data_IF_989978779998
#
_entry.id   IF_989978779998
#
_cell.length_a   1.000
_cell.length_b   1.000
_cell.length_c   1.000
_cell.angle_alpha   90.00
_cell.angle_beta   90.00
_cell.angle_gamma   90.00
#
_symmetry.space_group_name_H-M   'P 1'
#
loop_
_entity.id
_entity.type
_entity.pdbx_description
1 polymer ?
#
# COMPACT_ATOMS: atom_id res chain seq x y z
N UNK A 1 11.16 5.57 27.40
CA UNK A 1 9.99 5.87 27.46
C UNK A 1 8.87 4.25 26.53
N UNK A 2 8.63 3.67 27.42
CA UNK A 2 7.93 2.22 26.89
C UNK A 2 6.15 2.65 26.68
N UNK A 3 5.92 3.25 25.15
CA UNK A 3 4.44 3.66 25.01
C UNK A 3 3.96 1.93 25.05
N UNK A 4 3.15 1.86 25.91
CA UNK A 4 1.99 0.86 26.30
C UNK A 4 1.19 0.43 24.33
N UNK A 5 1.20 -0.88 23.85
CA UNK A 5 0.64 -1.19 23.16
C UNK A 5 -0.07 -1.90 23.15
N UNK A 6 -1.37 -1.22 22.50
CA UNK A 6 -2.76 -1.92 22.76
C UNK A 6 -2.90 -3.20 22.29
N UNK A 7 -3.29 -3.81 23.16
CA UNK A 7 -3.84 -5.98 22.68
C UNK A 7 -5.20 -5.43 22.57
N UNK A 8 -5.83 -4.31 21.99
CA UNK A 8 -7.06 -4.03 21.51
C UNK A 8 -7.32 -4.76 19.96
N UNK A 9 -8.65 -5.24 19.97
CA UNK A 9 -9.52 -5.30 18.72
C UNK A 9 -8.91 -4.29 17.92
N UNK A 10 -8.94 -4.36 16.74
CA UNK A 10 -8.30 -3.61 15.56
C UNK A 10 -9.41 -2.34 15.76
N UNK A 11 -9.37 -1.54 16.13
CA UNK A 11 -10.22 0.31 16.07
C UNK A 11 -11.13 -0.01 14.97
N UNK A 12 -12.53 -0.35 15.43
CA UNK A 12 -13.61 0.10 14.48
C UNK A 12 -13.21 1.13 13.34
N UNK A 13 -12.93 2.07 14.00
CA UNK A 13 -12.58 3.70 13.05
C UNK A 13 -10.89 3.22 11.92
N UNK A 14 -10.47 2.56 12.41
CA UNK A 14 -9.57 1.64 11.19
C UNK A 14 -10.51 1.24 9.90
N UNK A 15 -11.16 0.41 10.29
CA UNK A 15 -11.90 -0.82 9.44
C UNK A 15 -12.72 0.65 8.63
N UNK A 16 -13.50 1.37 9.24
CA UNK A 16 -13.75 2.43 8.47
C UNK A 16 -13.40 3.12 7.85
N UNK A 17 -12.54 3.72 8.07
CA UNK A 17 -11.53 4.44 7.76
C UNK A 17 -11.08 3.34 6.17
N UNK A 18 -10.86 2.43 6.02
CA UNK A 18 -10.37 1.90 5.04
C UNK A 18 -11.25 1.25 3.83
N UNK A 19 -12.87 1.53 4.43
CA UNK A 19 -13.98 1.40 3.85
C UNK A 19 -14.32 2.65 3.14
N UNK A 20 -14.32 3.56 4.07
CA UNK A 20 -14.36 5.09 3.39
C UNK A 20 -13.22 4.92 2.65
N UNK A 21 -11.93 5.00 2.09
CA UNK A 21 -11.12 4.40 1.42
C UNK A 21 -11.44 3.98 0.32
N UNK A 22 -12.13 2.76 0.82
CA UNK A 22 -12.69 1.67 -0.62
C UNK A 22 -13.50 2.65 -1.74
N UNK A 23 -14.01 3.36 -0.94
CA UNK A 23 -15.91 3.57 -1.53
C UNK A 23 -15.71 4.69 -2.38
N UNK A 24 -14.73 5.32 -2.34
CA UNK A 24 -14.10 6.49 -2.85
C UNK A 24 -13.42 6.24 -4.55
N UNK A 25 -13.77 6.52 -5.66
CA UNK A 25 -13.91 6.41 -6.90
C UNK A 25 -12.33 7.22 -7.48
N UNK A 26 -11.22 6.15 -7.20
CA UNK A 26 -10.17 6.61 -8.17
C UNK A 26 -8.86 5.81 -7.75
N UNK A 27 -7.95 6.18 -7.83
CA UNK A 27 -6.54 5.81 -7.44
C UNK A 27 -6.00 6.68 -6.01
N UNK A 28 -6.68 6.66 -4.68
CA UNK A 28 -7.01 7.94 -4.06
C UNK A 28 -5.89 7.65 -3.10
N UNK A 29 -4.53 7.54 -3.18
CA UNK A 29 -3.50 8.24 -2.76
C UNK A 29 -3.53 9.90 -2.12
N UNK A 30 -4.64 9.67 -1.07
CA UNK A 30 -4.99 11.18 0.25
C UNK A 30 -3.81 11.82 0.11
N UNK A 31 -2.80 12.29 -1.02
CA UNK A 31 -1.83 13.13 -1.00
C UNK A 31 -2.54 13.92 -1.83
N UNK A 32 -3.03 15.39 -0.31
CA UNK A 32 -3.37 16.68 -0.69
C UNK A 32 -2.98 16.93 -1.77
N UNK A 33 -2.94 16.91 -3.45
CA UNK A 33 -1.94 17.57 -4.57
C UNK A 33 -1.84 18.78 -4.05
N UNK A 34 -0.68 19.22 -4.27
CA UNK A 34 -0.23 20.72 -4.24
C UNK A 34 -0.84 21.38 -5.11
N UNK A 35 -0.87 22.43 -5.39
CA UNK A 35 -1.48 23.63 -6.26
C UNK A 35 -0.81 23.21 -7.44
N UNK A 36 -1.31 23.28 -8.63
CA UNK A 36 -0.57 23.01 -9.85
C UNK A 36 0.44 24.06 -10.46
N UNK A 37 1.85 24.11 -10.41
CA UNK A 37 2.86 24.82 -10.74
C UNK A 37 2.05 25.97 -11.34
N UNK A 38 2.33 27.23 -11.21
CA UNK A 38 1.67 28.30 -12.43
C UNK A 38 3.42 28.94 -11.78
N UNK A 39 4.03 28.88 -13.50
CA UNK A 39 4.99 29.53 -14.39
C UNK A 39 5.63 28.82 -15.09
N UNK A 40 6.53 29.34 -16.21
CA UNK A 40 7.05 28.99 -17.26
C UNK A 40 7.85 27.38 -17.06
N UNK A 41 8.68 27.37 -18.28
CA UNK A 41 8.77 26.15 -18.08
C UNK A 41 10.13 26.12 -17.64
N UNK A 42 11.43 27.22 -17.49
CA UNK A 42 12.29 27.25 -16.79
C UNK A 42 12.20 27.76 -15.40
N UNK A 43 10.93 28.46 -15.12
CA UNK A 43 10.80 28.39 -13.18
C UNK A 43 10.25 27.18 -12.52
N UNK A 44 9.51 26.39 -13.93
CA UNK A 44 9.51 25.05 -12.94
C UNK A 44 10.87 24.31 -12.58
N UNK A 45 12.05 24.26 -13.99
CA UNK A 45 12.75 23.47 -14.31
C UNK A 45 14.00 24.04 -12.96
N UNK A 46 14.11 25.39 -12.81
CA UNK A 46 14.89 25.85 -11.92
C UNK A 46 14.45 25.40 -10.61
N UNK A 47 13.20 25.62 -9.99
CA UNK A 47 12.25 25.44 -8.61
C UNK A 47 12.78 23.47 -8.65
N UNK A 48 12.47 22.90 -9.82
CA UNK A 48 12.98 21.35 -9.48
C UNK A 48 14.21 21.05 -9.20
N UNK A 49 15.11 21.58 -10.10
CA UNK A 49 16.33 21.59 -9.67
C UNK A 49 16.91 21.81 -8.10
N UNK A 50 16.60 23.00 -7.62
CA UNK A 50 16.83 23.57 -6.34
C UNK A 50 16.76 22.86 -5.26
N UNK A 51 15.31 22.20 -5.45
CA UNK A 51 14.68 20.70 -4.49
C UNK A 51 15.47 19.74 -4.63
N UNK A 52 15.76 19.13 -5.74
CA UNK A 52 16.54 18.18 -5.95
C UNK A 52 18.14 18.45 -5.15
N UNK A 53 18.72 19.78 -4.82
CA UNK A 53 20.15 20.03 -4.42
C UNK A 53 20.10 20.05 -3.17
N UNK A 54 18.81 20.17 -2.38
CA UNK A 54 18.40 20.13 -1.02
C UNK A 54 19.40 19.09 -0.04
N UNK A 55 19.03 17.37 -0.84
CA UNK A 55 19.29 16.82 -0.61
C UNK A 55 18.21 15.71 0.67
N UNK A 56 17.73 16.57 2.09
CA UNK A 56 16.34 16.03 2.47
C UNK A 56 15.82 16.64 2.07
N UNK A 57 14.37 15.69 1.68
CA UNK A 57 13.32 16.37 1.91
C UNK A 57 12.44 16.20 2.55
N UNK A 58 11.81 16.85 3.46
CA UNK A 58 10.22 17.31 4.40
C UNK A 58 9.24 16.51 3.42
N UNK A 59 7.90 16.94 4.05
CA UNK A 59 6.63 16.78 3.43
C UNK A 59 6.49 17.29 2.56
N UNK A 60 6.29 18.93 2.64
CA UNK A 60 6.37 19.91 1.83
C UNK A 60 7.19 19.86 0.92
N UNK A 61 8.38 19.28 1.28
CA UNK A 61 9.08 19.57 -0.09
C UNK A 61 8.90 18.46 -0.98
N UNK A 62 9.06 16.99 -0.77
CA UNK A 62 8.07 15.39 -1.41
C UNK A 62 7.18 16.23 -2.25
N UNK A 63 5.99 17.30 -1.67
CA UNK A 63 5.07 17.46 -2.22
C UNK A 63 4.87 18.20 -3.08
N UNK A 64 5.96 19.32 -3.44
CA UNK A 64 6.47 20.30 -3.75
C UNK A 64 7.14 19.50 -5.49
N UNK A 65 7.63 18.38 -4.88
CA UNK A 65 8.61 17.76 -6.12
C UNK A 65 8.08 16.50 -7.02
N UNK A 66 6.94 16.20 -6.22
CA UNK A 66 5.82 15.46 -7.19
C UNK A 66 5.00 16.24 -7.87
N UNK A 67 4.61 17.72 -7.64
CA UNK A 67 3.81 18.70 -8.26
C UNK A 67 4.52 19.01 -9.45
N UNK A 68 6.08 19.07 -9.28
CA UNK A 68 6.85 19.52 -11.11
C UNK A 68 7.39 18.44 -11.95
N UNK A 69 6.79 17.22 -11.57
CA UNK A 69 7.44 16.37 -11.96
C UNK A 69 7.29 16.08 -13.58
N UNK A 70 5.58 15.83 -13.37
CA UNK A 70 4.76 15.88 -14.46
C UNK A 70 5.17 16.79 -15.93
N UNK A 71 5.79 18.09 -15.53
CA UNK A 71 6.33 19.31 -16.07
C UNK A 71 7.88 18.84 -16.94
N UNK A 72 8.30 18.03 -15.95
CA UNK A 72 9.37 18.25 -16.71
C UNK A 72 10.14 16.35 -16.55
N UNK A 73 9.51 16.10 -17.43
CA UNK A 73 9.89 14.37 -17.85
C UNK A 73 11.67 13.88 -17.93
N UNK A 74 12.69 14.95 -18.50
CA UNK A 74 13.67 14.87 -18.38
C UNK A 74 14.07 14.68 -17.13
N UNK A 75 13.80 15.08 -16.12
CA UNK A 75 14.12 15.01 -14.85
C UNK A 75 13.42 13.81 -14.24
N UNK A 76 12.63 12.85 -14.31
CA UNK A 76 12.16 12.17 -13.85
C UNK A 76 12.96 10.55 -13.33
N UNK A 77 13.91 10.76 -13.26
CA UNK A 77 15.12 9.59 -12.75
C UNK A 77 15.60 10.20 -11.68
N UNK A 78 15.86 11.54 -11.55
CA UNK A 78 16.43 12.14 -10.42
C UNK A 78 15.29 12.38 -9.54
N UNK A 79 14.13 12.75 -9.35
CA UNK A 79 12.71 12.67 -8.50
C UNK A 79 12.86 11.53 -7.88
N UNK A 80 12.62 10.58 -8.31
CA UNK A 80 12.52 9.06 -8.19
C UNK A 80 13.52 8.39 -7.13
N UNK A 81 14.98 9.18 -7.81
CA UNK A 81 16.54 8.77 -6.96
C UNK A 81 16.12 9.74 -5.15
N UNK A 82 15.67 10.85 -5.74
CA UNK A 82 15.11 12.02 -4.45
C UNK A 82 14.21 11.59 -3.84
N UNK A 83 13.20 10.79 -3.75
CA UNK A 83 11.88 9.89 -3.06
C UNK A 83 12.27 9.17 -2.89
N UNK A 84 12.81 8.34 -3.77
CA UNK A 84 13.55 7.21 -2.86
C UNK A 84 14.35 7.09 -1.58
N UNK A 85 15.74 8.47 -1.13
CA UNK A 85 16.29 8.63 -0.20
C UNK A 85 15.54 8.82 0.70
N UNK A 86 14.42 9.81 0.29
CA UNK A 86 13.61 10.79 1.59
C UNK A 86 12.78 9.66 2.14
N UNK A 87 12.56 8.36 1.67
CA UNK A 87 11.93 7.13 2.04
C UNK A 87 11.04 6.86 3.10
N UNK A 88 10.31 8.52 3.53
CA UNK A 88 8.86 8.14 4.38
C UNK A 88 7.47 8.16 3.08
N UNK A 89 6.35 7.75 4.44
CA UNK A 89 5.14 8.13 3.67
C UNK A 89 4.63 9.06 2.33
N UNK A 90 4.53 10.13 2.60
CA UNK A 90 4.41 11.07 1.52
C UNK A 90 5.55 10.78 0.12
N UNK A 91 6.53 10.03 0.73
CA UNK A 91 7.88 10.30 -0.57
C UNK A 91 7.38 8.44 -1.25
N UNK A 92 6.85 8.00 -0.42
CA UNK A 92 6.26 6.68 -1.32
C UNK A 92 4.89 6.75 -1.90
N UNK A 93 4.09 7.25 -1.29
CA UNK A 93 3.17 8.11 -2.07
C UNK A 93 3.30 9.01 -3.19
N UNK A 94 3.99 9.55 -3.30
CA UNK A 94 4.74 10.19 -4.53
C UNK A 94 5.14 9.62 -5.71
N UNK A 95 5.87 8.46 -5.53
CA UNK A 95 6.56 7.36 -6.18
C UNK A 95 5.22 6.64 -7.07
N UNK A 96 4.43 6.59 -6.24
CA UNK A 96 2.99 5.88 -6.63
C UNK A 96 1.94 6.29 -7.70
N UNK A 97 2.28 8.02 -7.58
CA UNK A 97 1.43 8.41 -8.66
C UNK A 97 2.48 9.09 -10.03
N UNK A 98 3.90 8.60 -9.89
CA UNK A 98 4.78 8.93 -10.75
C UNK A 98 4.31 7.86 -12.00
N UNK A 99 4.40 8.57 -13.44
CA UNK A 99 5.05 7.59 -14.27
C UNK A 99 5.93 6.18 -13.52
N UNK A 100 5.23 5.18 -14.10
CA UNK A 100 6.74 4.01 -14.11
C UNK A 100 8.09 4.30 -14.70
N UNK A 101 8.97 4.78 -13.92
CA UNK A 101 10.52 4.87 -13.89
C UNK A 101 11.08 3.80 -13.09
N UNK A 102 12.61 3.46 -13.63
CA UNK A 102 12.93 2.22 -13.35
C UNK A 102 14.01 2.78 -11.49
N UNK A 103 13.21 1.70 -10.62
CA UNK A 103 14.28 2.58 -9.47
C UNK A 103 12.70 2.49 -8.62
N UNK A 104 11.76 3.18 -9.12
CA UNK A 104 10.38 3.40 -8.16
C UNK A 104 9.56 2.46 -7.71
N UNK A 105 9.62 1.61 -8.22
CA UNK A 105 9.05 0.13 -7.94
C UNK A 105 10.41 -0.44 -6.73
N UNK A 106 11.33 -0.77 -6.83
CA UNK A 106 12.31 -0.79 -5.70
C UNK A 106 12.50 -0.01 -4.52
N UNK A 107 11.96 0.99 -4.60
CA UNK A 107 12.10 2.12 -3.43
C UNK A 107 10.90 1.79 -2.64
N UNK A 108 9.83 1.56 -3.57
CA UNK A 108 8.36 0.84 -2.72
C UNK A 108 8.32 -0.10 -2.09
N UNK A 109 8.82 -1.63 -2.80
CA UNK A 109 9.33 -2.76 -2.10
C UNK A 109 10.35 -2.34 -0.69
N UNK A 110 11.47 -1.63 -1.00
CA UNK A 110 12.29 -1.69 0.07
C UNK A 110 11.15 -0.30 1.60
N UNK A 111 10.43 0.01 0.90
CA UNK A 111 9.71 1.02 2.19
C UNK A 111 8.55 -0.10 2.85
N UNK A 112 7.96 -0.75 1.83
CA UNK A 112 7.51 -1.76 2.70
C UNK A 112 8.57 -2.84 3.25
N UNK A 113 9.69 -3.46 2.41
CA UNK A 113 10.63 -4.39 3.79
C UNK A 113 10.74 -3.81 4.88
N UNK A 114 10.76 -2.61 5.42
CA UNK A 114 10.82 -2.04 6.55
C UNK A 114 9.50 -1.41 7.00
N UNK A 115 8.20 -1.61 6.52
CA UNK A 115 6.99 -1.90 7.31
C UNK A 115 6.98 -0.43 7.73
N UNK A 116 7.27 0.35 6.35
CA UNK A 116 6.88 1.81 6.43
C UNK A 116 5.22 1.61 5.88
N UNK A 117 4.53 2.46 7.24
CA UNK A 117 2.71 2.49 6.43
C UNK A 117 2.73 4.06 6.29
N UNK A 118 1.48 4.29 5.98
CA UNK A 118 0.97 5.24 5.19
C UNK A 118 0.04 5.94 6.40
N UNK A 119 0.52 7.64 5.78
CA UNK A 119 0.41 8.69 6.92
C UNK A 119 -1.85 8.87 6.28
N UNK A 120 -2.29 8.77 7.87
CA UNK A 120 -3.52 8.99 7.43
C UNK A 120 -3.78 10.70 7.73
N UNK A 121 -4.77 10.90 6.85
CA UNK A 121 -5.15 12.66 7.02
C UNK A 121 -5.38 12.76 8.43
N UNK A 122 -5.18 13.87 9.50
CA UNK A 122 -5.64 13.83 10.64
C UNK A 122 -5.65 13.19 11.79
N UNK A 123 -4.74 12.23 11.25
CA UNK A 123 -4.77 10.24 12.61
C UNK A 123 -2.75 10.45 12.68
N UNK A 124 -2.97 9.24 13.87
CA UNK A 124 -1.94 8.51 13.94
C UNK A 124 -1.64 7.77 12.37
N UNK A 125 -0.29 7.34 12.57
CA UNK A 125 0.06 5.78 11.22
C UNK A 125 -0.92 5.45 11.04
N UNK A 126 -1.02 4.62 9.73
CA UNK A 126 -2.09 3.69 9.15
C UNK A 126 -1.00 2.34 10.25
N UNK A 127 -2.47 1.40 10.51
CA UNK A 127 -1.90 0.20 11.19
C UNK A 127 -0.75 -0.39 10.25
N UNK A 128 -0.05 -1.54 10.74
CA UNK A 128 0.43 -2.56 9.49
C UNK A 128 -0.88 -3.30 9.06
N UNK A 129 -0.99 -3.94 7.86
CA UNK A 129 -1.39 -4.76 7.32
C UNK A 129 -1.66 -5.16 5.86
N UNK A 130 -2.17 -6.39 5.62
CA UNK A 130 -2.58 -6.69 4.38
C UNK A 130 -3.84 -6.91 4.55
N UNK A 131 -4.42 -6.64 3.09
CA UNK A 131 -6.13 -6.78 2.55
C UNK A 131 -5.67 -7.01 1.21
N UNK A 132 -6.66 -7.94 0.80
CA UNK A 132 -7.15 -8.05 -0.63
C UNK A 132 -8.81 -8.09 -0.82
N UNK A 133 -9.09 -7.13 -1.45
CA UNK A 133 -10.02 -6.64 -1.56
C UNK A 133 -10.90 -7.61 -3.11
N UNK A 134 -11.69 -8.18 -3.66
CA UNK A 134 -12.13 -8.80 -4.89
C UNK A 134 -13.80 -8.44 -4.95
N UNK A 135 -13.62 -9.12 -5.69
CA UNK A 135 -15.43 -9.32 -6.53
C UNK A 135 -15.86 -10.35 -6.23
N UNK A 136 -17.50 -10.93 -6.25
CA UNK A 136 -17.76 -12.22 -6.32
C UNK A 136 -17.86 -12.74 -8.14
N UNK A 137 -16.84 -13.68 -8.22
CA UNK A 137 -16.70 -13.82 -10.06
C UNK A 137 -17.44 -15.40 -10.40
N UNK A 138 -18.01 -15.17 -11.50
CA UNK A 138 -19.08 -16.32 -12.02
C UNK A 138 -18.20 -17.48 -13.02
N UNK A 139 -16.58 -16.91 -12.84
CA UNK A 139 -15.31 -17.94 -13.45
C UNK A 139 -15.51 -19.36 -12.56
N UNK A 140 -15.10 -19.90 -13.57
CA UNK A 140 -14.90 -21.58 -12.96
C UNK A 140 -14.17 -22.10 -11.53
N UNK A 141 -12.78 -21.19 -11.85
CA UNK A 141 -11.85 -21.27 -10.47
C UNK A 141 -12.61 -20.70 -9.15
N UNK A 142 -13.58 -19.25 -9.41
CA UNK A 142 -13.80 -18.49 -8.15
C UNK A 142 -14.14 -19.06 -6.54
N UNK A 143 -15.12 -20.21 -6.91
CA UNK A 143 -15.29 -20.99 -5.97
C UNK A 143 -14.52 -21.55 -5.24
N UNK A 144 -13.36 -22.08 -5.73
CA UNK A 144 -12.46 -22.53 -5.11
C UNK A 144 -11.16 -21.69 -4.81
N UNK A 145 -10.93 -20.81 -5.28
CA UNK A 145 -10.42 -19.26 -4.54
C UNK A 145 -10.79 -18.80 -3.33
N UNK A 146 -12.03 -18.54 -3.12
CA UNK A 146 -12.81 -18.64 -1.87
C UNK A 146 -12.91 -19.25 -0.86
N UNK A 147 -13.07 -20.95 -1.33
CA UNK A 147 -13.14 -21.88 -0.53
C UNK A 147 -11.80 -21.73 0.22
N UNK A 148 -10.16 -21.54 -0.54
CA UNK A 148 -9.11 -21.11 -0.19
C UNK A 148 -8.49 -20.13 0.66
N UNK A 149 -9.69 -18.88 0.91
CA UNK A 149 -9.37 -17.83 1.50
C UNK A 149 -9.69 -17.69 2.89
N UNK A 150 -10.93 -18.96 2.77
CA UNK A 150 -11.66 -18.94 4.00
C UNK A 150 -11.10 -20.06 4.74
N UNK A 151 -10.36 -21.27 4.28
CA UNK A 151 -9.31 -21.95 4.32
C UNK A 151 -8.16 -21.11 5.62
N UNK A 152 -7.51 -20.15 4.93
CA UNK A 152 -6.79 -19.26 4.93
C UNK A 152 -7.34 -18.41 6.55
N UNK A 153 -8.56 -18.04 6.40
CA UNK A 153 -8.94 -16.81 7.61
C UNK A 153 -9.66 -18.00 8.71
N UNK A 154 -9.30 -18.94 8.52
CA UNK A 154 -10.09 -19.98 10.07
C UNK A 154 -8.87 -20.35 10.76
N UNK A 155 -7.71 -19.79 10.67
CA UNK A 155 -6.59 -19.37 11.90
C UNK A 155 -6.87 -19.00 12.97
N UNK A 156 -6.82 -19.90 13.81
CA UNK A 156 -7.58 -20.04 15.76
C UNK A 156 -6.90 -18.20 15.90
N UNK A 157 -5.94 -17.85 15.27
CA UNK A 157 -5.30 -16.25 15.96
C UNK A 157 -6.70 -15.52 15.79
N UNK A 158 -7.24 -15.34 14.62
CA UNK A 158 -7.88 -14.21 14.64
C UNK A 158 -7.11 -12.91 14.02
N UNK A 159 -6.13 -12.82 13.93
CA UNK A 159 -5.14 -12.27 12.72
C UNK A 159 -5.92 -12.18 11.40
N UNK A 160 -6.07 -13.07 10.57
CA UNK A 160 -5.95 -13.26 9.65
C UNK A 160 -7.84 -13.67 9.47
N UNK A 161 -8.31 -12.96 8.27
CA UNK A 161 -10.27 -12.49 8.46
C UNK A 161 -10.36 -13.06 7.07
N UNK A 162 -11.71 -13.10 6.60
CA UNK A 162 -12.94 -13.15 5.42
C UNK A 162 -13.78 -12.90 5.77
N UNK A 163 -13.98 -11.05 5.57
CA UNK A 163 -14.90 -10.46 5.62
C UNK A 163 -15.55 -10.25 4.32
N UNK A 164 -16.88 -10.88 4.57
CA UNK A 164 -18.32 -10.17 2.92
C UNK A 164 -18.87 -8.98 3.31
N UNK A 165 -18.64 -7.86 1.90
CA UNK A 165 -19.15 -6.92 1.47
C UNK A 165 -19.78 -6.80 0.90
N UNK A 166 -20.18 -5.85 0.86
CA UNK A 166 -21.54 -5.41 -0.35
C UNK A 166 -21.02 -4.17 -1.04
N UNK A 167 -20.87 -4.24 -2.36
CA UNK A 167 -20.48 -3.03 -3.06
C UNK A 167 -20.84 -3.03 -4.21
N UNK A 168 -21.62 -1.83 -4.81
CA UNK A 168 -23.17 -1.54 -5.66
C UNK A 168 -23.92 -2.33 -5.67
N UNK A 169 -24.68 -3.22 -4.26
CA UNK A 169 -25.34 -4.36 -4.31
C UNK A 169 -24.89 -5.62 -4.11
N UNK A 170 -22.95 -5.39 -4.72
CA UNK A 170 -22.83 -7.01 -4.77
C UNK A 170 -21.71 -7.43 -4.33
N UNK A 171 -21.91 -8.55 -3.69
CA UNK A 171 -20.75 -9.42 -2.99
C UNK A 171 -19.68 -9.32 -3.61
N UNK A 172 -18.70 -8.58 -2.06
CA UNK A 172 -17.27 -8.26 -2.37
C UNK A 172 -16.84 -8.52 -1.27
N UNK A 173 -15.39 -9.50 -1.10
CA UNK A 173 -14.94 -10.30 -0.24
C UNK A 173 -13.47 -8.79 0.22
N UNK A 174 -13.17 -9.56 1.49
CA UNK A 174 -11.77 -8.67 1.66
C UNK A 174 -11.65 -9.61 2.75
N UNK A 175 -10.22 -10.47 2.18
CA UNK A 175 -9.02 -11.31 3.02
C UNK A 175 -8.18 -10.09 3.30
N UNK A 176 -8.08 -10.43 4.99
CA UNK A 176 -7.16 -9.08 5.72
C UNK A 176 -6.42 -9.94 6.45
N UNK A 177 -5.30 -9.54 6.89
CA UNK A 177 -4.04 -10.36 8.31
C UNK A 177 -3.61 -8.65 8.58
N UNK A 178 -3.82 -8.63 9.90
CA UNK A 178 -3.61 -8.16 11.01
C UNK A 178 -2.41 -8.34 11.76
N UNK A 179 -1.18 -8.41 11.44
CA UNK A 179 -0.04 -8.97 12.33
C UNK A 179 0.25 -8.29 13.68
N UNK A 180 -0.09 -6.47 13.81
CA UNK A 180 -0.03 -5.86 15.15
C UNK A 180 -0.89 -6.39 15.78
N UNK A 181 -1.53 -7.31 15.89
CA UNK A 181 -2.55 -7.87 16.69
C UNK A 181 -2.06 -9.70 17.40
N UNK A 182 -0.84 -9.45 17.13
CA UNK A 182 -0.10 -10.70 17.54
C UNK A 182 1.21 -10.71 18.40
N UNK A 183 1.43 -11.51 19.16
CA UNK A 183 3.38 -11.32 19.65
C UNK A 183 4.23 -11.65 18.59
N UNK A 184 5.28 -11.19 18.38
CA UNK A 184 6.28 -11.19 17.28
C UNK A 184 6.47 -12.20 17.02
N UNK A 185 6.87 -13.57 17.98
CA UNK A 185 7.13 -14.42 17.50
C UNK A 185 6.02 -15.43 16.89
N UNK A 186 4.62 -15.32 16.80
CA UNK A 186 3.10 -15.41 16.63
C UNK A 186 3.07 -15.20 15.25
N UNK A 187 3.17 -13.63 15.10
CA UNK A 187 3.21 -13.13 13.68
C UNK A 187 4.21 -13.81 13.02
N UNK A 188 5.52 -14.36 13.61
CA UNK A 188 6.15 -14.73 12.40
C UNK A 188 6.24 -15.93 11.59
N UNK A 189 5.49 -16.75 12.64
CA UNK A 189 5.35 -18.17 13.04
C UNK A 189 3.91 -18.12 11.57
N UNK A 190 2.92 -16.76 11.58
CA UNK A 190 1.55 -16.94 11.09
C UNK A 190 2.01 -16.60 9.61
N UNK A 191 2.85 -15.55 9.02
CA UNK A 191 2.80 -14.87 7.91
C UNK A 191 4.05 -16.28 7.10
N UNK A 192 4.82 -16.90 7.92
CA UNK A 192 5.67 -17.95 7.01
C UNK A 192 4.12 -19.18 6.49
N UNK A 193 3.69 -19.25 7.66
CA UNK A 193 2.86 -20.65 7.16
C UNK A 193 1.74 -20.14 5.89
N UNK A 194 1.12 -19.12 6.23
CA UNK A 194 0.59 -18.42 4.82
C UNK A 194 0.99 -17.75 3.78
N UNK A 195 1.89 -17.51 4.01
CA UNK A 195 2.63 -16.73 2.74
C UNK A 195 2.66 -17.39 1.21
N UNK A 196 2.92 -18.56 1.40
CA UNK A 196 2.30 -19.59 0.12
C UNK A 196 1.00 -19.62 -0.59
N UNK A 197 -0.01 -19.16 0.29
CA UNK A 197 -1.61 -19.34 0.38
C UNK A 197 -1.92 -17.84 -0.24
N UNK A 198 -1.38 -16.57 0.39
CA UNK A 198 -1.79 -15.37 0.15
C UNK A 198 -0.88 -15.04 -0.96
N UNK A 199 0.06 -15.49 -1.43
CA UNK A 199 0.75 -15.20 -2.75
C UNK A 199 0.08 -15.77 -4.51
N UNK A 200 -0.69 -17.18 -3.35
CA UNK A 200 -1.78 -17.32 -5.05
C UNK A 200 -2.65 -16.76 -4.59
N UNK A 201 -2.84 -16.73 -3.88
CA UNK A 201 -4.56 -15.78 -3.51
C UNK A 201 -4.38 -14.30 -4.14
N UNK A 202 -3.12 -13.74 -4.23
CA UNK A 202 -3.18 -12.40 -4.81
C UNK A 202 -2.69 -13.03 -6.19
N UNK A 203 -1.98 -13.43 -6.90
CA UNK A 203 -1.72 -13.89 -8.05
C UNK A 203 -3.05 -14.50 -8.94
N UNK A 204 -4.02 -14.94 -8.32
CA UNK A 204 -5.18 -15.47 -9.19
C UNK A 204 -6.18 -14.53 -9.18
N UNK A 205 -6.72 -14.03 -7.73
CA UNK A 205 -7.27 -13.02 -7.87
C UNK A 205 -7.21 -11.24 -8.54
N UNK A 206 -6.09 -10.99 -8.25
CA UNK A 206 -5.72 -9.72 -8.88
C UNK A 206 -5.67 -9.57 -10.42
N UNK A 207 -6.22 -11.06 -11.10
CA UNK A 207 -6.57 -10.43 -12.79
C UNK A 207 -7.81 -10.37 -12.57
N UNK A 208 -8.75 -10.15 -11.69
CA UNK A 208 -10.34 -9.97 -11.87
C UNK A 208 -10.91 -8.32 -11.60
N UNK A 209 -11.42 -8.20 -12.52
CA UNK A 209 -11.54 -6.55 -12.28
C UNK A 209 -12.19 -6.04 -11.11
N UNK A 210 -11.34 -4.91 -10.44
CA UNK A 210 -11.66 -4.43 -9.39
C UNK A 210 -11.36 -4.55 -8.01
N UNK A 211 -10.26 -5.62 -8.44
CA UNK A 211 -9.49 -6.20 -7.19
C UNK A 211 -8.44 -5.46 -6.71
N UNK A 212 -8.34 -4.92 -5.42
CA UNK A 212 -7.30 -4.08 -4.77
C UNK A 212 -6.62 -4.89 -4.03
N UNK A 213 -5.36 -4.47 -3.52
CA UNK A 213 -4.23 -5.16 -2.71
C UNK A 213 -3.85 -3.99 -2.13
N UNK A 214 -3.64 -3.77 -0.59
CA UNK A 214 -3.85 -3.23 0.53
C UNK A 214 -2.31 -3.89 1.26
N UNK A 215 -1.62 -2.69 1.36
CA UNK A 215 -0.14 -2.91 2.21
C UNK A 215 -0.19 -1.72 3.16
N UNK A 216 0.01 -1.79 4.07
CA UNK A 216 0.02 -0.37 5.23
C UNK A 216 -0.98 0.70 4.76
N UNK A 217 -1.90 0.27 4.35
CA UNK A 217 -2.39 1.36 3.79
C UNK A 217 -2.37 1.97 2.68
N UNK A 218 -0.98 1.49 1.79
CA UNK A 218 -0.99 1.80 0.22
C UNK A 218 -2.06 0.92 -0.52
N UNK A 219 -2.87 1.36 -1.37
CA UNK A 219 -3.26 0.45 -2.18
C UNK A 219 -3.44 0.96 -3.49
N UNK A 220 -3.14 -0.98 -4.39
CA UNK A 220 -2.56 -1.01 -5.64
C UNK A 220 -3.72 -2.05 -6.67
N UNK A 221 -4.80 -0.90 -7.19
CA UNK A 221 -5.77 -1.65 -7.99
C UNK A 221 -5.11 -2.19 -9.06
N UNK A 222 -6.23 -3.18 -9.46
CA UNK A 222 -6.71 -3.86 -10.64
C UNK A 222 -5.92 -2.68 -11.90
N UNK A 223 -6.34 -1.52 -11.84
CA UNK A 223 -6.59 -0.56 -13.23
C UNK A 223 -4.89 0.58 -12.33
N UNK A 224 -4.40 0.48 -11.58
CA UNK A 224 -3.53 1.12 -11.11
C UNK A 224 -2.13 1.02 -11.99
N UNK A 225 -1.29 2.11 -11.82
CA UNK A 225 0.34 1.99 -12.11
C UNK A 225 0.91 0.90 -12.28
N UNK A 226 0.90 0.21 -11.01
CA UNK A 226 1.95 -0.98 -10.27
C UNK A 226 0.71 -2.32 -11.18
N UNK A 227 1.97 -2.68 -12.27
CA UNK A 227 1.18 -4.49 -12.87
C UNK A 227 1.12 -5.39 -11.52
N UNK A 228 -0.20 -6.75 -11.79
CA UNK A 228 0.07 -7.37 -10.97
C UNK A 228 1.59 -8.00 -10.63
N UNK A 229 2.10 -8.78 -11.94
CA UNK A 229 3.23 -8.92 -11.20
C UNK A 229 4.20 -7.63 -10.10
N UNK A 230 4.30 -7.14 -10.57
CA UNK A 230 5.00 -6.06 -9.75
C UNK A 230 4.29 -5.79 -8.10
N UNK A 231 3.40 -5.96 -8.31
CA UNK A 231 2.23 -6.62 -6.75
C UNK A 231 2.70 -7.38 -5.97
N UNK A 232 2.64 -8.31 -7.05
CA UNK A 232 3.33 -9.83 -6.06
C UNK A 232 4.76 -9.82 -5.43
N UNK A 233 6.00 -8.54 -6.07
CA UNK A 233 7.00 -8.47 -5.38
C UNK A 233 7.19 -7.62 -3.87
N UNK A 234 5.63 -6.03 -3.80
CA UNK A 234 5.59 -6.17 -3.48
C UNK A 234 5.29 -6.71 -2.07
N UNK A 235 4.29 -7.32 -2.58
CA UNK A 235 3.56 -8.75 -1.28
C UNK A 235 4.83 -9.11 -0.72
N UNK A 236 5.59 -9.81 -1.56
CA UNK A 236 6.58 -10.46 -0.89
C UNK A 236 7.12 -10.06 0.34
N UNK A 237 8.07 -8.48 -0.55
CA UNK A 237 8.94 -7.63 0.47
C UNK A 237 8.07 -7.26 2.03
N UNK A 238 6.87 -7.13 2.02
CA UNK A 238 5.88 -7.27 2.85
C UNK A 238 5.73 -8.08 3.89
N UNK A 239 5.63 -9.47 3.20
CA UNK A 239 5.53 -10.84 3.90
C UNK A 239 7.21 -10.76 4.59
N UNK A 240 8.31 -10.78 3.91
CA UNK A 240 9.45 -10.81 4.32
C UNK A 240 9.48 -9.65 5.91
N UNK A 241 9.12 -8.45 5.50
CA UNK A 241 9.14 -8.04 6.53
C UNK A 241 8.26 -8.13 8.15
N UNK A 242 7.14 -8.54 7.63
CA UNK A 242 6.54 -9.30 8.39
C UNK A 242 6.72 -10.79 9.29
N UNK A 243 8.09 -11.41 8.43
CA UNK A 243 8.47 -12.71 9.24
C UNK A 243 9.52 -12.24 9.84
N UNK A 244 10.34 -11.19 10.20
CA UNK A 244 11.72 -11.18 10.27
C UNK A 244 11.38 -9.84 11.45
N UNK A 245 10.64 -8.42 11.56
CA UNK A 245 10.51 -7.80 12.70
C UNK A 245 9.87 -8.56 14.20
N UNK A 246 10.55 -8.78 14.87
CA UNK A 246 9.88 -8.22 15.95
C UNK A 246 10.38 -7.02 16.80
N UNK A 247 9.57 -6.11 17.14
CA UNK A 247 10.02 -4.89 18.16
C UNK A 247 10.94 -4.67 19.39
#
# INVERSE_FOLDING_TARGET
>A
MSGRRSDGPVPSDTLAALDRARDQPGPHLWVVPAPPPTGDADEVLRELDALLARGELDEPAVARLVALAPRAPGRLRAVVGALAAAGGPAAVAGLLTLPQVPGALEAVARALARGLTRALPGSAAAPVFFALDFRGSRARPFPDLLRRAQLVAADPSGALRLDVLRVDGKPAYRLSFWPDTLPARARAGLARACAADLALLHGRLARLRGTRLWLNGFCFADDGPVSVAAQGHLLAAWLTWSEGHAP
#
